data_IF_055239776065
#
_entry.id   IF_055239776065
#
_cell.length_a   1.000
_cell.length_b   1.000
_cell.length_c   1.000
_cell.angle_alpha   90.00
_cell.angle_beta   90.00
_cell.angle_gamma   90.00
#
_symmetry.space_group_name_H-M   'P 1'
#
loop_
_entity.id
_entity.type
_entity.pdbx_description
1 polymer ?
#
# COMPACT_ATOMS: atom_id res chain seq x y z
N UNK A 1 -13.09 -10.59 -15.22
CA UNK A 1 -11.74 -10.25 -14.24
C UNK A 1 -11.69 -8.78 -13.84
N UNK A 2 -11.67 -9.26 -12.24
CA UNK A 2 -12.23 -7.93 -11.77
C UNK A 2 -10.77 -7.20 -11.84
N UNK A 3 -10.86 -5.64 -11.68
CA UNK A 3 -9.87 -4.56 -11.89
C UNK A 3 -9.35 -4.23 -10.47
N UNK A 4 -8.20 -3.45 -10.24
CA UNK A 4 -7.75 -3.07 -9.37
C UNK A 4 -7.24 -2.23 -9.77
N UNK A 5 -7.29 -0.59 -9.32
CA UNK A 5 -6.67 0.60 -10.01
C UNK A 5 -5.29 0.79 -8.41
N UNK A 6 -4.20 0.76 -9.08
CA UNK A 6 -3.14 0.94 -8.08
C UNK A 6 -2.74 2.73 -8.10
N UNK A 7 -2.57 3.54 -7.42
CA UNK A 7 -2.46 4.95 -7.35
C UNK A 7 -1.09 4.84 -5.94
N UNK A 8 0.16 5.13 -7.01
CA UNK A 8 1.46 5.37 -5.98
C UNK A 8 2.65 6.04 -6.51
N UNK A 9 3.88 5.51 -6.20
CA UNK A 9 5.22 5.81 -6.97
C UNK A 9 5.71 4.69 -7.77
N UNK A 10 6.66 4.99 -8.50
CA UNK A 10 7.06 4.42 -9.62
C UNK A 10 8.56 4.22 -8.89
N UNK A 11 8.76 2.30 -8.69
CA UNK A 11 10.16 2.40 -8.25
C UNK A 11 10.88 1.19 -9.51
N UNK A 12 12.06 1.97 -9.53
CA UNK A 12 13.00 1.76 -11.00
C UNK A 12 13.45 0.38 -10.77
N UNK A 13 13.64 -0.60 -9.20
CA UNK A 13 13.98 -1.70 -9.35
C UNK A 13 13.34 -2.59 -9.47
N UNK A 14 12.24 -2.46 -9.51
CA UNK A 14 10.85 -3.19 -9.50
C UNK A 14 10.32 -3.92 -8.42
N UNK A 15 11.33 -3.73 -7.02
CA UNK A 15 10.41 -4.44 -5.66
C UNK A 15 9.55 -3.34 -5.04
N UNK A 16 9.28 -2.54 -5.09
CA UNK A 16 7.86 -1.47 -4.69
C UNK A 16 7.57 -1.02 -5.59
N UNK A 17 6.24 -0.13 -5.34
CA UNK A 17 5.54 1.06 -5.92
C UNK A 17 4.44 -0.11 -6.61
N UNK A 18 3.94 0.84 -7.62
CA UNK A 18 3.56 0.03 -9.15
C UNK A 18 3.90 -0.63 -9.60
N UNK A 19 5.52 -1.35 -9.83
CA UNK A 19 5.63 -2.48 -10.01
C UNK A 19 5.30 -3.56 -9.48
N UNK A 20 5.21 -3.64 -8.12
CA UNK A 20 5.43 -4.45 -7.08
C UNK A 20 3.92 -4.60 -6.73
N UNK A 21 3.01 -3.52 -6.86
CA UNK A 21 1.24 -3.03 -6.72
C UNK A 21 0.77 -3.89 -8.12
N UNK A 22 1.28 -3.95 -9.63
CA UNK A 22 0.59 -4.78 -10.55
C UNK A 22 1.24 -6.40 -10.22
N UNK A 23 2.58 -6.60 -10.00
CA UNK A 23 2.68 -7.97 -9.77
C UNK A 23 2.20 -9.06 -8.70
N UNK A 24 1.72 -8.38 -7.38
CA UNK A 24 0.88 -9.03 -7.01
C UNK A 24 -0.78 -8.59 -7.09
N UNK A 25 -0.90 -7.67 -7.66
CA UNK A 25 -2.31 -7.74 -8.26
C UNK A 25 -2.44 -8.90 -9.52
N UNK A 26 -1.95 -9.08 -9.98
CA UNK A 26 -1.99 -10.07 -11.31
C UNK A 26 -1.37 -11.11 -10.99
N UNK A 27 -0.62 -11.88 -9.49
CA UNK A 27 -0.61 -13.06 -9.06
C UNK A 27 -2.23 -13.17 -7.94
N UNK A 28 -2.66 -12.26 -7.56
CA UNK A 28 -4.11 -12.33 -7.46
C UNK A 28 -5.07 -12.61 -7.66
N UNK A 29 -5.05 -12.64 -9.35
CA UNK A 29 -6.05 -13.06 -10.39
C UNK A 29 -7.14 -11.76 -10.63
N UNK A 30 -6.23 -10.72 -10.37
CA UNK A 30 -6.98 -9.40 -11.06
C UNK A 30 -6.10 -8.78 -12.05
N UNK A 31 -6.63 -8.03 -12.66
CA UNK A 31 -6.42 -7.14 -14.15
C UNK A 31 -5.95 -5.83 -13.35
N UNK A 32 -4.53 -5.21 -13.17
CA UNK A 32 -4.23 -3.92 -12.77
C UNK A 32 -3.78 -2.88 -13.12
N UNK A 33 -4.66 -2.02 -13.29
CA UNK A 33 -4.44 -0.49 -13.47
C UNK A 33 -3.57 0.53 -12.93
N UNK A 34 -2.70 1.75 -13.47
CA UNK A 34 -1.98 2.56 -12.41
C UNK A 34 -2.05 3.71 -12.84
N UNK A 35 -1.85 4.65 -11.88
CA UNK A 35 -2.11 6.18 -11.91
C UNK A 35 -0.34 6.28 -11.23
N UNK A 36 0.64 6.83 -11.42
CA UNK A 36 2.15 7.28 -11.08
C UNK A 36 1.84 8.93 -10.00
N UNK A 37 2.32 8.64 -8.95
CA UNK A 37 2.27 9.70 -8.02
C UNK A 37 3.36 10.47 -7.73
N UNK A 38 4.60 9.66 -7.87
CA UNK A 38 6.27 10.13 -8.24
C UNK A 38 7.15 9.01 -9.09
N UNK A 39 8.07 9.66 -9.72
CA UNK A 39 9.06 8.65 -9.88
C UNK A 39 10.59 9.01 -9.14
N UNK A 40 11.25 7.47 -8.74
CA UNK A 40 12.07 7.31 -7.96
C UNK A 40 13.05 7.17 -8.54
N UNK A 41 14.42 7.31 -8.33
CA UNK A 41 15.39 6.59 -8.69
C UNK A 41 15.80 6.37 -7.28
N UNK A 42 15.93 4.79 -7.25
CA UNK A 42 16.14 3.75 -6.25
C UNK A 42 16.18 2.62 -7.09
N UNK A 43 17.05 1.89 -6.41
CA UNK A 43 17.63 0.35 -6.27
C UNK A 43 17.33 -0.18 -5.04
N UNK A 44 18.16 -1.48 -4.80
CA UNK A 44 17.92 -2.60 -3.38
C UNK A 44 18.91 -1.77 -2.24
N UNK A 45 20.03 -1.12 -2.46
CA UNK A 45 20.43 0.17 -1.75
C UNK A 45 19.50 1.38 -0.83
N UNK A 46 18.65 1.77 -1.83
CA UNK A 46 18.05 2.87 -1.25
C UNK A 46 17.59 3.82 -2.47
N UNK A 47 16.48 5.07 -2.18
CA UNK A 47 16.07 6.23 -2.89
C UNK A 47 17.27 6.79 -2.76
N UNK A 48 17.47 7.35 -3.90
CA UNK A 48 18.78 8.34 -4.23
C UNK A 48 17.96 9.79 -4.12
N UNK A 49 16.84 9.86 -5.57
CA UNK A 49 16.01 10.87 -5.21
C UNK A 49 14.49 10.59 -5.44
N UNK A 50 13.96 11.56 -5.18
CA UNK A 50 12.17 10.81 -5.59
C UNK A 50 11.29 12.56 -6.40
N UNK A 51 10.95 12.26 -7.25
CA UNK A 51 10.38 13.19 -8.38
C UNK A 51 8.48 13.24 -8.47
N UNK A 52 7.94 14.34 -7.42
CA UNK A 52 6.45 14.25 -7.62
C UNK A 52 5.90 14.37 -9.38
N UNK A 53 5.23 13.86 -9.54
CA UNK A 53 3.87 13.91 -10.44
C UNK A 53 3.36 15.01 -10.35
N UNK A 54 3.13 16.36 -11.80
CA UNK A 54 2.27 17.54 -11.22
C UNK A 54 0.92 16.89 -11.23
N UNK A 55 0.19 17.67 -9.76
CA UNK A 55 -0.96 16.91 -10.00
C UNK A 55 -1.76 17.19 -10.71
N UNK A 56 -1.88 18.15 -11.92
CA UNK A 56 -2.43 17.87 -12.90
C UNK A 56 -2.49 16.63 -13.92
N UNK A 57 -1.36 16.04 -13.97
CA UNK A 57 -1.04 15.03 -14.75
C UNK A 57 -1.37 13.69 -14.42
N UNK A 58 -1.56 13.86 -12.58
CA UNK A 58 -2.13 12.67 -11.82
C UNK A 58 -3.93 12.65 -11.61
N UNK A 59 -4.15 13.56 -11.97
CA UNK A 59 -5.74 14.49 -12.28
C UNK A 59 -6.19 13.49 -13.56
N UNK A 60 -5.35 13.53 -14.63
CA UNK A 60 -5.67 13.67 -15.86
C UNK A 60 -5.35 11.78 -16.21
N UNK A 61 -4.40 11.28 -15.22
CA UNK A 61 -4.12 9.82 -15.18
C UNK A 61 -5.85 9.15 -14.97
N UNK A 62 -5.98 10.00 -13.67
CA UNK A 62 -7.17 9.17 -12.93
C UNK A 62 -8.49 9.19 -13.67
N UNK A 63 -8.55 10.58 -14.51
CA UNK A 63 -9.86 10.78 -15.53
C UNK A 63 -10.06 9.78 -16.04
N UNK A 64 -8.57 9.44 -17.10
CA UNK A 64 -8.34 8.56 -18.04
C UNK A 64 -8.85 7.26 -17.80
N UNK A 65 -8.18 6.50 -16.52
CA UNK A 65 -8.02 5.05 -16.06
C UNK A 65 -9.44 5.34 -15.87
N UNK A 66 -10.54 5.85 -14.99
CA UNK A 66 -11.72 5.85 -14.31
C UNK A 66 -13.39 6.23 -15.27
N UNK A 67 -12.96 7.11 -16.52
CA UNK A 67 -13.64 7.10 -17.66
C UNK A 67 -13.89 5.82 -18.22
N UNK A 68 -13.23 5.21 -18.58
CA UNK A 68 -13.46 3.67 -19.08
C UNK A 68 -12.81 2.42 -18.34
N UNK A 69 -11.78 2.33 -17.34
CA UNK A 69 -12.03 0.71 -16.61
C UNK A 69 -12.56 1.22 -15.43
N UNK A 70 -13.33 0.31 -15.10
CA UNK A 70 -14.11 0.38 -13.67
C UNK A 70 -13.77 -0.67 -12.72
N UNK A 71 -12.72 -0.12 -11.62
CA UNK A 71 -11.95 -0.49 -11.11
C UNK A 71 -13.13 -1.22 -9.72
N UNK A 72 -12.99 -2.45 -9.29
CA UNK A 72 -13.79 -3.21 -8.20
C UNK A 72 -13.10 -2.56 -7.21
N UNK A 73 -11.59 -1.99 -6.75
CA UNK A 73 -11.10 -2.12 -5.63
C UNK A 73 -10.15 -0.98 -6.21
N UNK A 74 -9.57 0.17 -5.20
CA UNK A 74 -8.66 1.00 -5.29
C UNK A 74 -7.25 0.78 -3.91
N UNK A 75 -6.43 0.77 -4.44
CA UNK A 75 -5.00 0.84 -3.59
C UNK A 75 -4.16 1.93 -3.68
N UNK A 76 -4.17 2.38 -2.02
CA UNK A 76 -3.32 3.60 -2.49
C UNK A 76 -2.07 3.29 -1.56
N UNK A 77 -0.69 3.88 -2.48
CA UNK A 77 0.55 3.79 -1.30
C UNK A 77 1.04 5.15 -1.61
N UNK A 78 2.31 5.53 -2.24
CA UNK A 78 2.70 7.12 -1.98
C UNK A 78 2.27 7.90 -2.29
N UNK A 79 2.20 8.88 -1.46
CA UNK A 79 1.54 10.31 -1.84
C UNK A 79 2.62 11.78 -1.60
N UNK A 80 3.26 11.90 -2.88
CA UNK A 80 4.51 12.94 -2.07
C UNK A 80 3.90 13.83 -1.21
N UNK A 81 2.72 14.55 -1.56
CA UNK A 81 2.57 15.78 -1.37
C UNK A 81 1.24 16.36 -1.15
N UNK A 82 0.63 17.27 -0.32
CA UNK A 82 -0.59 17.81 0.03
C UNK A 82 -1.26 17.91 -1.65
N UNK A 83 -0.81 18.79 -2.54
CA UNK A 83 -1.23 19.16 -4.30
C UNK A 83 -1.48 17.56 -4.89
N UNK A 84 -0.80 16.72 -4.92
CA UNK A 84 -1.20 14.89 -5.29
C UNK A 84 -2.30 15.08 -4.07
N UNK A 85 -2.10 14.57 -3.28
CA UNK A 85 -3.23 13.92 -2.28
C UNK A 85 -4.64 14.66 -2.61
N UNK A 86 -4.92 16.16 -2.92
CA UNK A 86 -6.08 16.84 -2.85
C UNK A 86 -6.25 16.56 -4.82
N UNK A 87 -5.68 16.09 -5.45
CA UNK A 87 -6.01 15.37 -6.65
C UNK A 87 -6.49 14.39 -6.80
N UNK A 88 -5.83 13.70 -6.02
CA UNK A 88 -6.50 11.60 -5.39
C UNK A 88 -8.13 12.34 -4.75
N UNK A 89 -8.07 12.88 -3.99
CA UNK A 89 -9.44 12.86 -3.12
C UNK A 89 -10.35 13.25 -3.88
N UNK A 90 -10.00 14.27 -4.96
CA UNK A 90 -11.01 14.60 -6.00
C UNK A 90 -11.76 13.57 -6.92
N UNK A 91 -10.66 13.03 -7.24
CA UNK A 91 -11.14 12.15 -7.85
C UNK A 91 -11.75 10.88 -7.46
N UNK A 92 -11.14 10.46 -6.49
CA UNK A 92 -12.26 9.46 -6.02
C UNK A 92 -13.16 9.89 -4.79
N UNK A 93 -13.43 10.89 -4.80
CA UNK A 93 -14.94 11.32 -3.67
C UNK A 93 -16.47 10.98 -4.26
N UNK A 94 -16.64 10.40 -5.46
CA UNK A 94 -17.61 9.54 -5.79
C UNK A 94 -17.43 8.15 -5.97
N UNK A 95 -16.20 7.42 -6.18
CA UNK A 95 -16.54 6.35 -6.16
C UNK A 95 -16.60 5.34 -5.04
N UNK A 96 -17.20 4.19 -5.64
CA UNK A 96 -17.64 3.48 -4.02
C UNK A 96 -17.55 1.95 -4.25
N UNK A 97 -16.00 1.92 -4.84
CA UNK A 97 -15.29 0.59 -4.01
C UNK A 97 -14.26 0.42 -3.12
N UNK A 98 -14.10 -0.67 -2.55
CA UNK A 98 -13.08 -0.35 -1.58
C UNK A 98 -11.85 0.06 -1.42
N UNK A 99 -11.66 1.12 -0.63
CA UNK A 99 -9.89 1.60 -0.67
C UNK A 99 -9.07 1.37 0.53
N UNK A 100 -7.87 0.60 -0.27
CA UNK A 100 -7.20 0.76 0.47
C UNK A 100 -5.91 0.84 0.34
N UNK A 101 -6.02 1.67 1.80
CA UNK A 101 -4.23 3.07 1.84
C UNK A 101 -3.01 2.46 2.40
N UNK A 102 -2.32 2.47 2.10
CA UNK A 102 -0.41 2.09 2.55
C UNK A 102 0.08 3.34 2.76
N UNK A 103 -0.18 3.77 3.99
CA UNK A 103 0.58 5.21 4.39
C UNK A 103 2.24 5.51 4.60
N UNK A 104 2.58 5.39 2.97
CA UNK A 104 4.48 5.27 3.08
C UNK A 104 4.58 5.96 3.23
N UNK A 105 5.34 6.72 4.55
CA UNK A 105 5.64 8.13 5.17
C UNK A 105 7.45 8.30 4.75
N UNK A 106 8.19 6.96 5.07
CA UNK A 106 9.76 6.82 5.00
C UNK A 106 9.50 5.28 4.18
N UNK A 107 10.67 5.77 3.44
CA UNK A 107 11.19 4.33 2.48
C UNK A 107 11.53 3.58 3.78
N UNK A 108 12.37 2.02 3.25
CA UNK A 108 13.11 1.30 3.91
C UNK A 108 14.15 1.83 4.56
N UNK A 109 15.09 2.60 3.43
CA UNK A 109 15.90 3.39 3.51
C UNK A 109 16.29 4.32 3.91
N UNK A 110 15.28 4.91 4.83
CA UNK A 110 14.89 5.77 5.79
C UNK A 110 14.64 7.43 4.87
N UNK A 111 14.57 7.68 3.34
CA UNK A 111 14.57 8.63 2.56
C UNK A 111 12.34 9.04 2.70
N UNK A 112 12.60 10.11 3.28
CA UNK A 112 11.48 10.95 3.28
C UNK A 112 10.20 10.41 1.99
N UNK A 113 8.94 10.37 2.02
CA UNK A 113 8.74 9.92 1.00
C UNK A 113 7.64 10.98 0.75
N UNK A 114 7.02 11.18 1.96
CA UNK A 114 5.70 12.19 2.12
C UNK A 114 6.08 13.53 2.74
N UNK A 115 5.75 14.70 2.62
CA UNK A 115 5.94 15.66 2.69
C UNK A 115 4.69 15.82 4.01
N UNK A 116 5.39 16.92 5.23
CA UNK A 116 4.43 16.54 6.42
C UNK A 116 3.43 17.43 6.17
N UNK A 117 3.18 17.99 5.88
CA UNK A 117 1.80 18.94 5.06
C UNK A 117 0.39 18.39 4.93
N UNK A 118 1.22 17.25 3.81
CA UNK A 118 0.37 16.24 3.02
C UNK A 118 -0.64 15.36 4.36
N UNK A 119 -0.10 14.94 5.33
CA UNK A 119 -0.45 13.80 6.54
C UNK A 119 -1.94 14.28 7.01
N UNK A 120 -1.79 16.07 7.66
CA UNK A 120 -2.87 16.42 7.52
C UNK A 120 -3.74 16.44 7.16
N UNK A 121 -3.56 16.78 6.05
CA UNK A 121 -4.48 16.74 4.70
C UNK A 121 -5.24 15.15 4.53
N UNK A 122 -3.94 14.56 4.44
CA UNK A 122 -5.15 12.63 4.06
C UNK A 122 -5.99 12.38 5.03
N UNK A 123 -5.31 12.91 6.41
CA UNK A 123 -6.36 12.75 7.39
C UNK A 123 -7.48 12.59 7.61
N UNK A 124 -7.57 14.28 7.17
CA UNK A 124 -8.76 15.29 7.01
C UNK A 124 -9.76 14.78 5.65
N UNK A 125 -9.10 14.06 4.92
CA UNK A 125 -10.07 14.19 3.36
C UNK A 125 -9.83 12.89 2.96
N UNK A 126 -8.71 11.87 2.97
CA UNK A 126 -8.58 11.00 2.36
C UNK A 126 -8.97 9.55 2.96
N UNK A 127 -8.66 9.68 4.21
CA UNK A 127 -9.35 8.45 5.41
C UNK A 127 -10.97 8.44 5.27
N UNK A 128 -11.42 9.12 5.27
CA UNK A 128 -13.03 9.09 5.74
C UNK A 128 -13.91 8.41 4.23
N UNK A 129 -12.74 8.35 3.27
CA UNK A 129 -13.01 7.32 1.44
C UNK A 129 -12.57 6.14 1.98
N UNK A 130 -11.38 5.98 2.64
CA UNK A 130 -10.74 4.93 3.02
C UNK A 130 -11.60 3.55 3.64
N UNK A 131 -11.97 2.11 2.79
CA UNK A 131 -12.26 0.64 3.51
C UNK A 131 -11.27 0.47 4.88
N UNK A 132 -10.18 0.69 4.33
CA UNK A 132 -8.59 0.45 5.02
C UNK A 132 -8.01 0.91 5.16
N UNK A 133 -6.74 1.32 6.44
CA UNK A 133 -5.64 1.89 6.43
C UNK A 133 -4.53 0.90 7.04
N UNK A 134 -3.25 0.68 6.34
CA UNK A 134 -2.27 0.06 6.75
C UNK A 134 -1.43 0.05 7.08
N UNK A 135 -1.09 0.93 8.65
CA UNK A 135 -0.39 1.23 8.85
C UNK A 135 1.21 0.65 9.31
N UNK A 136 2.29 0.96 9.64
CA UNK A 136 3.28 0.33 10.47
C UNK A 136 3.47 0.86 11.66
N UNK A 137 3.96 0.28 12.80
CA UNK A 137 3.41 1.17 14.54
C UNK A 137 3.69 2.51 14.69
N UNK A 138 4.93 2.80 13.38
CA UNK A 138 5.35 4.49 13.91
C UNK A 138 4.51 5.36 12.59
N UNK A 139 3.93 4.83 11.76
CA UNK A 139 3.00 5.59 10.97
C UNK A 139 1.53 5.65 12.09
N UNK A 140 1.12 4.37 12.54
CA UNK A 140 0.07 4.54 13.62
C UNK A 140 -0.07 5.63 14.49
N UNK A 141 1.38 5.90 15.02
CA UNK A 141 1.71 6.71 16.17
C UNK A 141 1.35 8.24 15.81
N UNK A 142 2.00 8.86 13.97
CA UNK A 142 1.68 9.33 13.68
C UNK A 142 1.01 9.67 13.09
N UNK A 143 0.20 8.77 12.77
CA UNK A 143 -1.35 9.75 12.32
C UNK A 143 -2.59 9.46 13.03
N UNK A 144 -2.13 9.14 14.42
CA UNK A 144 -3.71 9.17 15.59
C UNK A 144 -4.63 8.51 14.94
N UNK A 145 -4.26 6.75 14.67
CA UNK A 145 -5.29 5.95 14.43
C UNK A 145 -6.16 6.04 15.45
N UNK A 146 -6.50 6.76 16.74
CA UNK A 146 -7.44 6.54 17.41
C UNK A 146 -8.71 6.83 16.89
N UNK A 147 -10.12 6.90 16.94
CA UNK A 147 -11.34 7.26 16.57
C UNK A 147 -11.33 7.47 15.21
N UNK A 148 -10.66 6.84 14.14
CA UNK A 148 -10.85 7.04 12.87
C UNK A 148 -12.30 6.25 12.39
N UNK A 149 -12.81 6.93 11.20
CA UNK A 149 -14.43 5.96 10.53
C UNK A 149 -13.71 4.61 9.76
N UNK A 150 -12.71 4.79 9.29
CA UNK A 150 -12.17 3.24 8.15
C UNK A 150 -11.78 2.20 9.50
N UNK A 151 -11.93 1.28 8.92
CA UNK A 151 -10.73 0.12 9.60
C UNK A 151 -9.16 0.63 9.36
N UNK A 152 -8.46 -0.54 10.15
CA UNK A 152 -7.00 0.20 10.06
C UNK A 152 -6.66 -0.84 10.49
N UNK A 153 -5.39 -1.26 9.78
CA UNK A 153 -4.53 -2.79 10.06
C UNK A 153 -3.29 -2.17 10.21
N UNK A 154 -2.62 -2.50 11.74
CA UNK A 154 -1.38 -2.00 12.67
C UNK A 154 -0.28 -3.42 12.30
N UNK A 155 0.74 -2.92 11.33
CA UNK A 155 1.39 -4.00 11.16
C UNK A 155 2.71 -4.63 12.00
N UNK A 156 2.54 -5.33 12.60
CA UNK A 156 3.43 -6.10 13.36
C UNK A 156 4.69 -6.08 13.77
N UNK A 157 5.16 -5.87 12.39
CA UNK A 157 6.50 -6.20 11.60
C UNK A 157 7.97 -5.39 12.23
N UNK A 158 7.69 -4.52 13.41
CA UNK A 158 8.36 -3.47 13.75
C UNK A 158 8.88 -4.40 15.20
N UNK A 159 8.18 -5.87 16.14
CA UNK A 159 8.06 -5.92 17.09
C UNK A 159 9.59 -7.13 17.58
N UNK A 160 10.61 -6.73 18.29
CA UNK A 160 11.69 -7.91 18.57
C UNK A 160 10.75 -9.17 18.95
N UNK A 161 10.06 -10.15 18.01
CA UNK A 161 9.49 -11.34 18.41
C UNK A 161 9.83 -12.38 17.47
N UNK A 162 10.09 -13.58 17.58
CA UNK A 162 9.77 -14.66 16.89
C UNK A 162 8.36 -15.08 15.93
N UNK A 163 7.44 -14.12 16.29
CA UNK A 163 6.00 -14.30 15.79
C UNK A 163 5.87 -12.86 15.22
N UNK A 164 5.04 -12.37 14.36
CA UNK A 164 4.56 -11.16 13.61
C UNK A 164 2.70 -11.39 13.49
N UNK A 165 2.75 -10.36 14.22
CA UNK A 165 0.93 -10.40 14.86
C UNK A 165 0.34 -8.96 14.13
N UNK A 166 -0.29 -8.94 13.08
CA UNK A 166 -0.58 -7.41 12.42
C UNK A 166 -2.13 -7.82 13.10
N UNK A 167 -2.68 -6.41 13.93
CA UNK A 167 -3.82 -6.54 14.08
C UNK A 167 -4.82 -5.53 13.42
N UNK A 168 -5.86 -5.75 12.76
CA UNK A 168 -6.90 -5.32 11.90
C UNK A 168 -8.18 -4.41 13.48
N UNK A 169 -8.33 -3.74 13.31
CA UNK A 169 -8.91 -2.57 14.20
C UNK A 169 -10.54 -2.84 13.32
N UNK A 170 -11.84 -3.37 13.36
CA UNK A 170 -13.08 -2.60 12.82
C UNK A 170 -13.34 -1.51 13.12
N UNK A 171 -14.44 -0.45 12.17
CA UNK A 171 -15.42 0.90 12.63
C UNK A 171 -15.87 0.57 14.30
N UNK A 172 -16.24 -0.74 14.12
CA UNK A 172 -17.38 -1.31 15.19
C UNK A 172 -16.70 -1.71 16.78
N UNK A 173 -15.36 -1.26 16.39
CA UNK A 173 -14.94 -1.90 17.56
C UNK A 173 -14.33 -3.19 17.96
N UNK A 174 -14.55 -4.18 16.93
CA UNK A 174 -14.20 -5.57 16.83
C UNK A 174 -12.91 -5.66 16.17
N UNK A 175 -12.18 -6.57 17.06
CA UNK A 175 -10.48 -7.10 16.42
C UNK A 175 -10.22 -8.29 15.94
N UNK A 176 -9.58 -8.21 14.85
CA UNK A 176 -9.11 -9.67 14.35
C UNK A 176 -7.04 -9.51 14.31
N UNK A 177 -6.55 -10.66 14.94
CA UNK A 177 -5.42 -11.05 15.03
C UNK A 177 -4.91 -11.89 14.13
N UNK A 178 -3.75 -11.80 12.96
CA UNK A 178 -2.93 -12.45 11.86
C UNK A 178 -1.65 -12.83 12.37
N UNK A 179 -1.55 -13.77 13.50
CA UNK A 179 -0.21 -14.28 13.35
C UNK A 179 0.39 -15.07 12.55
N UNK A 180 1.94 -14.79 12.34
CA UNK A 180 2.70 -15.73 11.68
C UNK A 180 4.29 -15.99 12.20
N UNK A 181 5.03 -16.89 12.16
CA UNK A 181 6.15 -17.38 12.43
C UNK A 181 7.11 -16.17 11.70
N UNK A 182 8.11 -15.24 12.05
CA UNK A 182 9.03 -14.40 11.68
C UNK A 182 9.96 -15.26 10.91
N UNK A 183 10.54 -14.67 9.93
CA UNK A 183 11.13 -15.27 8.64
C UNK A 183 11.86 -14.12 8.24
N UNK A 184 12.98 -14.81 8.71
CA UNK A 184 14.40 -13.97 8.77
C UNK A 184 15.19 -14.07 7.00
N UNK A 185 14.74 -12.68 6.57
CA UNK A 185 15.87 -12.85 5.20
C UNK A 185 16.07 -10.94 4.81
N UNK A 186 16.77 -10.73 3.99
CA UNK A 186 16.97 -9.01 3.49
C UNK A 186 15.66 -8.75 3.01
N UNK A 187 15.53 -10.08 2.34
CA UNK A 187 14.58 -9.58 1.24
C UNK A 187 12.90 -9.36 1.06
N UNK A 188 12.76 -7.87 1.84
CA UNK A 188 11.86 -7.40 2.33
C UNK A 188 11.47 -6.21 1.75
N UNK A 189 12.00 -5.75 0.51
CA UNK A 189 11.90 -4.93 -0.47
C UNK A 189 10.51 -4.84 -0.28
N UNK A 190 9.14 -4.01 -0.56
CA UNK A 190 8.08 -3.68 -1.11
C UNK A 190 6.77 -5.12 -0.26
N UNK A 191 7.11 -5.06 0.78
CA UNK A 191 6.71 -6.20 1.83
C UNK A 191 5.01 -5.48 2.27
N UNK A 192 5.03 -4.01 2.13
CA UNK A 192 3.79 -3.09 2.86
C UNK A 192 3.23 -3.17 1.41
N UNK A 193 3.42 -2.77 -0.49
CA UNK A 193 3.05 -2.52 -1.35
C UNK A 193 2.14 -3.80 -1.57
N UNK A 194 3.06 -5.11 -1.52
CA UNK A 194 2.95 -6.70 -1.14
C UNK A 194 1.43 -6.68 -1.00
N UNK A 195 1.38 -6.51 0.56
CA UNK A 195 0.16 -6.72 1.67
C UNK A 195 -1.00 -5.84 1.16
N UNK A 196 -0.77 -4.37 1.17
CA UNK A 196 -2.08 -3.79 0.33
C UNK A 196 -2.75 -4.03 -0.88
N UNK A 197 -1.43 -4.34 -1.62
CA UNK A 197 -2.11 -4.79 -3.07
C UNK A 197 -2.98 -5.95 -2.72
N UNK A 198 -2.55 -6.83 -2.45
CA UNK A 198 -2.96 -8.30 -2.00
C UNK A 198 -4.59 -8.16 -1.60
N UNK A 199 -4.68 -7.65 -0.53
CA UNK A 199 -5.69 -7.07 0.35
C UNK A 199 -6.71 -6.26 -0.78
N UNK A 200 -6.76 -5.30 -1.47
CA UNK A 200 -7.51 -5.30 -2.27
C UNK A 200 -7.79 -5.83 -3.34
N UNK A 201 -6.98 -6.52 -3.99
CA UNK A 201 -7.37 -7.56 -4.93
C UNK A 201 -8.37 -8.59 -4.46
N UNK A 202 -8.37 -9.14 -3.14
CA UNK A 202 -9.32 -9.95 -2.40
C UNK A 202 -10.33 -9.16 -2.02
N UNK A 203 -10.33 -8.07 -1.75
CA UNK A 203 -11.57 -7.38 -1.46
C UNK A 203 -12.49 -7.12 -3.05
N UNK A 204 -12.02 -6.89 -3.98
CA UNK A 204 -11.83 -6.47 -5.38
C UNK A 204 -12.63 -8.21 -5.76
N UNK A 205 -12.51 -8.87 -5.44
CA UNK A 205 -13.00 -10.37 -5.91
C UNK A 205 -14.07 -10.90 -4.37
N UNK A 206 -14.27 -9.51 -3.86
CA UNK A 206 -15.61 -9.77 -3.26
C UNK A 206 -15.77 -10.83 -1.63
N UNK A 207 -14.21 -10.32 -1.15
CA UNK A 207 -13.98 -11.17 -0.48
C UNK A 207 -14.43 -10.26 1.14
N UNK A 208 -14.76 -10.65 2.30
CA UNK A 208 -14.93 -9.61 3.42
C UNK A 208 -13.58 -9.40 3.75
N UNK A 209 -13.45 -8.26 4.67
CA UNK A 209 -12.13 -7.33 5.48
C UNK A 209 -11.14 -8.31 5.65
N UNK A 210 -12.20 -8.89 6.67
CA UNK A 210 -10.92 -9.81 7.44
C UNK A 210 -10.81 -11.20 6.43
N UNK A 211 -11.65 -11.60 5.98
CA UNK A 211 -11.21 -12.81 4.83
C UNK A 211 -10.33 -11.80 4.10
N UNK A 212 -10.08 -10.90 3.07
CA UNK A 212 -8.97 -10.31 2.23
C UNK A 212 -7.71 -9.99 3.37
N UNK A 213 -7.81 -9.75 4.84
CA UNK A 213 -6.22 -9.73 5.50
C UNK A 213 -5.93 -10.98 5.35
N UNK A 214 -6.74 -12.05 6.16
CA UNK A 214 -6.08 -13.24 6.29
C UNK A 214 -5.56 -13.85 4.92
N UNK A 215 -5.85 -13.73 3.76
CA UNK A 215 -5.49 -14.14 2.66
C UNK A 215 -4.80 -13.25 1.86
N UNK A 216 -4.24 -11.97 2.35
CA UNK A 216 -3.14 -11.24 2.02
C UNK A 216 -2.22 -11.65 2.95
N UNK A 217 -2.23 -11.76 4.30
CA UNK A 217 -1.24 -12.54 5.12
C UNK A 217 -0.85 -14.22 4.58
N UNK A 218 -1.18 -14.48 4.33
CA UNK A 218 -0.75 -16.22 3.68
C UNK A 218 -0.32 -15.55 2.32
N UNK A 219 -0.68 -14.78 1.25
CA UNK A 219 -0.07 -14.50 0.15
C UNK A 219 1.42 -13.92 0.37
N UNK A 220 1.79 -12.92 1.13
CA UNK A 220 2.99 -12.09 1.31
C UNK A 220 3.88 -13.14 2.25
N UNK A 221 3.30 -14.04 3.62
CA UNK A 221 4.77 -15.26 4.28
C UNK A 221 4.95 -15.86 2.98
N UNK A 222 4.03 -16.68 2.34
CA UNK A 222 4.35 -17.56 1.17
C UNK A 222 5.44 -16.72 -0.12
N UNK A 223 5.57 -15.01 -0.27
CA UNK A 223 6.16 -14.45 -1.08
C UNK A 223 7.34 -14.22 -0.59
N UNK A 224 7.36 -14.12 0.72
CA UNK A 224 9.02 -14.02 1.80
C UNK A 224 9.45 -15.37 1.80
N UNK A 225 8.57 -16.07 1.64
CA UNK A 225 9.27 -17.72 1.71
C UNK A 225 10.20 -17.91 0.62
N UNK A 226 9.58 -17.65 -0.45
CA UNK A 226 9.91 -18.05 -2.21
C UNK A 226 11.62 -16.94 -1.89
N UNK A 227 11.45 -16.10 -1.20
CA UNK A 227 12.37 -14.83 -1.46
C UNK A 227 13.54 -15.00 -1.37
N UNK A 228 13.48 -15.86 0.27
CA UNK A 228 15.18 -16.08 1.30
C UNK A 228 16.59 -16.51 0.77
N UNK A 229 16.34 -16.92 -0.32
CA UNK A 229 17.62 -17.19 -1.30
C UNK A 229 17.70 -16.77 -2.40
N UNK A 230 16.57 -15.48 -2.60
CA UNK A 230 16.65 -14.79 -3.38
C UNK A 230 17.79 -13.80 -3.86
N UNK A 231 18.37 -13.89 -5.12
CA UNK A 231 19.67 -12.46 -4.94
C UNK A 231 19.44 -11.44 -5.89
N UNK A 232 18.94 -10.32 -5.44
CA UNK A 232 18.59 -9.15 -6.31
C UNK A 232 19.08 -7.86 -5.61
N UNK A 233 20.29 -7.44 -6.73
CA UNK A 233 21.01 -6.23 -6.11
C UNK A 233 22.49 -6.74 -4.40
N UNK A 234 22.65 -5.57 -4.14
CA UNK A 234 23.21 -5.66 -3.15
C UNK A 234 22.67 -4.67 -1.53
N UNK A 235 21.64 -4.68 -1.60
CA UNK A 235 20.92 -4.09 -0.30
C UNK A 235 19.56 -5.05 -0.09
N UNK A 236 18.01 -4.37 -0.09
CA UNK A 236 17.46 -4.92 0.87
C UNK A 236 16.63 -5.65 -0.79
N UNK A 237 16.55 -6.89 -0.53
CA UNK A 237 16.69 -7.48 -1.70
C UNK A 237 14.63 -7.18 -1.79
N UNK A 238 14.03 -7.58 -3.21
CA UNK A 238 12.35 -7.17 -3.59
C UNK A 238 11.84 -8.45 -3.12
N UNK A 239 10.97 -9.09 -3.18
CA UNK A 239 9.72 -10.19 -3.02
C UNK A 239 9.20 -10.55 -4.68
N UNK A 240 9.71 -11.75 -4.65
CA UNK A 240 8.82 -12.52 -6.02
C UNK A 240 8.10 -13.82 -5.82
#
# INVERSE_FOLDING_TARGET
MEIVLTIAGSDPSGGAGIQQDLKTITACGCYGATVITSLTSQNTLGVQSAMAVPPAVVASQLQSVLSDLQPAAVKIGMIPDRDVAAAIVHALCDVRVPIVYDPVMISTSGYALMAPDAIDYIAQHLFPLCTLITPNLPEAERICVDGLCAAYLIKGGHANSDMMTDVLHMPDGTTHEYTTPRIRTRNLHGTGCTLSSAIASYLALGHSLPQAVSLAKDYITSAIQRSVDIHIGSGNGPLV
#
